data_IF_215488795388
#
_entry.id   IF_215488795388
#
_cell.length_a   1.000
_cell.length_b   1.000
_cell.length_c   1.000
_cell.angle_alpha   90.00
_cell.angle_beta   90.00
_cell.angle_gamma   90.00
#
_symmetry.space_group_name_H-M   'P 1'
#
loop_
_entity.id
_entity.type
_entity.pdbx_description
1 polymer ?
#
# COMPACT_ATOMS: atom_id res chain seq x y z
N UNK A 1 2.35 -15.00 14.22
CA UNK A 1 2.41 -14.90 12.76
C UNK A 1 3.37 -13.39 12.49
N UNK A 2 4.84 -13.93 12.56
CA UNK A 2 5.61 -13.24 12.35
C UNK A 2 5.60 -12.86 10.20
N UNK A 3 5.47 -10.92 10.84
CA UNK A 3 5.59 -11.07 9.30
C UNK A 3 6.75 -11.20 8.70
N UNK A 4 6.85 -11.84 7.67
CA UNK A 4 8.36 -12.56 6.53
C UNK A 4 8.60 -11.03 6.15
N UNK A 5 7.95 -10.15 6.04
CA UNK A 5 8.60 -9.36 5.22
C UNK A 5 8.23 -7.66 6.27
N UNK A 6 9.32 -6.57 6.24
CA UNK A 6 9.21 -5.51 7.21
C UNK A 6 9.31 -4.35 6.00
N UNK A 7 7.92 -3.81 6.52
CA UNK A 7 7.67 -2.46 5.53
C UNK A 7 8.98 -1.74 6.03
N UNK A 8 9.67 -0.70 5.16
CA UNK A 8 9.91 0.29 5.05
C UNK A 8 9.42 1.61 4.52
N UNK A 9 9.28 2.37 5.19
CA UNK A 9 9.05 3.91 4.39
C UNK A 9 10.42 4.82 4.32
N UNK A 10 10.33 4.84 2.86
CA UNK A 10 11.54 5.85 2.38
C UNK A 10 10.43 6.88 1.93
N UNK A 11 10.74 8.01 2.97
CA UNK A 11 9.65 9.39 2.70
C UNK A 11 10.81 10.13 1.47
N UNK A 12 12.17 9.93 1.35
CA UNK A 12 12.40 10.74 0.58
C UNK A 12 12.67 10.35 -1.30
N UNK A 13 12.10 9.06 -1.39
CA UNK A 13 11.37 8.48 -2.45
C UNK A 13 10.10 8.40 -2.68
N UNK A 14 9.33 8.70 -1.37
CA UNK A 14 7.94 8.56 -1.50
C UNK A 14 7.22 7.02 -2.10
N UNK A 15 7.92 5.99 -1.63
CA UNK A 15 7.88 4.42 -1.48
C UNK A 15 7.75 3.81 -0.14
N UNK A 16 6.85 2.94 0.17
CA UNK A 16 7.01 2.06 0.81
C UNK A 16 7.59 0.73 0.13
N UNK A 17 8.79 0.13 0.83
CA UNK A 17 9.19 -1.10 0.54
C UNK A 17 8.92 -2.13 1.07
N UNK A 18 8.73 -3.43 0.52
CA UNK A 18 9.80 -4.18 1.00
C UNK A 18 11.12 -5.23 0.57
N UNK A 19 12.05 -5.09 1.70
CA UNK A 19 12.89 -5.95 1.46
C UNK A 19 12.96 -7.38 0.64
N UNK A 20 13.12 -8.21 -0.39
CA UNK A 20 13.04 -9.72 -0.13
C UNK A 20 14.38 -9.83 -1.05
N UNK A 21 14.70 -10.90 -1.22
CA UNK A 21 16.10 -11.51 -1.28
C UNK A 21 17.17 -11.03 -2.34
N UNK A 22 16.97 -10.92 -3.60
CA UNK A 22 17.42 -9.94 -4.36
C UNK A 22 16.77 -8.66 -4.99
N UNK A 23 15.30 -8.85 -4.60
CA UNK A 23 14.75 -7.76 -5.23
C UNK A 23 13.62 -6.60 -3.77
N UNK A 24 13.10 -5.86 -4.72
CA UNK A 24 12.67 -5.03 -3.49
C UNK A 24 10.69 -4.99 -4.47
N UNK A 25 9.79 -5.31 -3.53
CA UNK A 25 8.73 -4.69 -3.84
C UNK A 25 8.38 -3.23 -3.30
N UNK A 26 7.89 -2.72 -4.17
CA UNK A 26 7.31 -1.24 -3.50
C UNK A 26 6.15 -0.60 -4.33
N UNK A 27 5.81 0.68 -3.37
CA UNK A 27 4.33 0.67 -3.50
C UNK A 27 5.01 2.57 -3.24
N UNK A 28 4.52 3.34 -4.70
CA UNK A 28 5.11 4.14 -4.86
C UNK A 28 3.70 5.13 -4.19
N UNK A 29 4.31 6.67 -3.61
CA UNK A 29 2.96 7.18 -3.03
C UNK A 29 3.64 8.71 -2.80
N UNK A 30 2.01 10.19 -3.41
CA UNK A 30 2.11 11.07 -3.28
C UNK A 30 1.66 11.47 -1.78
N UNK A 31 2.52 11.96 -1.23
CA UNK A 31 1.92 12.98 0.33
C UNK A 31 1.71 14.01 0.43
N UNK A 32 0.57 14.20 0.63
CA UNK A 32 0.19 15.78 0.36
C UNK A 32 -0.82 16.04 1.46
N UNK A 33 -0.27 17.03 2.64
CA UNK A 33 -1.09 17.84 4.02
C UNK A 33 -1.49 16.00 4.64
N UNK A 34 -2.53 16.01 5.15
CA UNK A 34 -2.97 15.30 5.60
C UNK A 34 -3.42 13.27 4.77
N UNK A 35 -2.93 13.64 3.47
CA UNK A 35 -3.58 12.71 1.94
C UNK A 35 -2.33 12.15 1.78
N UNK A 36 -2.44 10.76 1.48
CA UNK A 36 -1.44 9.75 0.76
C UNK A 36 -1.97 9.04 -0.45
N UNK A 37 -1.86 9.72 -1.59
CA UNK A 37 -2.12 8.85 -2.83
C UNK A 37 -1.33 7.48 -2.75
N UNK A 38 -1.49 6.47 -3.14
CA UNK A 38 -1.21 5.47 -3.41
C UNK A 38 -1.23 5.29 -5.27
N UNK A 39 -0.28 5.61 -6.02
CA UNK A 39 -0.11 5.53 -7.29
C UNK A 39 0.01 4.63 -8.18
N UNK A 40 1.09 3.97 -7.92
CA UNK A 40 1.81 2.64 -8.47
C UNK A 40 1.84 1.33 -7.33
N UNK A 41 2.08 0.34 -7.50
CA UNK A 41 2.48 -1.27 -6.80
C UNK A 41 2.85 -1.90 -8.15
N UNK A 42 4.04 -2.22 -7.54
CA UNK A 42 4.99 -2.77 -8.46
C UNK A 42 6.00 -3.66 -7.25
N UNK A 43 5.62 -5.13 -8.34
CA UNK A 43 6.27 -6.22 -7.36
C UNK A 43 6.59 -7.60 -8.40
N UNK A 44 8.22 -7.64 -7.82
CA UNK A 44 9.35 -9.05 -8.55
C UNK A 44 8.08 -9.62 -9.10
N UNK A 45 8.30 -10.42 -10.49
CA UNK A 45 7.80 -11.60 -10.99
C UNK A 45 7.45 -12.56 -10.23
N UNK A 46 8.83 -13.12 -9.89
CA UNK A 46 9.36 -14.20 -8.72
C UNK A 46 8.44 -14.61 -7.54
N UNK A 47 7.75 -12.80 -7.19
CA UNK A 47 6.98 -12.81 -5.75
C UNK A 47 5.30 -12.75 -6.31
N UNK A 48 5.09 -12.70 -7.04
CA UNK A 48 3.66 -12.15 -7.65
C UNK A 48 2.87 -13.96 -7.62
N UNK A 49 1.75 -13.73 -7.21
CA UNK A 49 0.71 -14.79 -6.74
C UNK A 49 1.49 -15.22 -5.23
N UNK A 50 2.17 -14.96 -5.10
CA UNK A 50 2.59 -15.71 -3.12
C UNK A 50 2.05 -14.29 -1.86
N UNK A 51 1.62 -13.54 -2.53
CA UNK A 51 0.62 -12.82 -1.36
C UNK A 51 1.55 -11.35 -1.33
N UNK A 52 2.92 -10.98 -1.65
CA UNK A 52 3.58 -9.93 -1.12
C UNK A 52 3.65 -8.83 -1.24
N UNK A 53 2.57 -8.16 -2.98
CA UNK A 53 1.81 -7.39 -2.88
C UNK A 53 0.56 -6.86 -1.86
N UNK A 54 -0.05 -7.80 -1.56
CA UNK A 54 -1.09 -8.36 -0.59
C UNK A 54 -0.73 -7.51 0.59
N UNK A 55 0.24 -8.24 1.09
CA UNK A 55 0.44 -7.74 2.28
C UNK A 55 1.49 -6.48 2.20
N UNK A 56 2.14 -6.00 1.56
CA UNK A 56 2.86 -4.89 1.26
C UNK A 56 1.64 -3.54 1.25
N UNK A 57 0.31 -4.21 0.39
CA UNK A 57 -0.67 -2.71 0.93
C UNK A 57 -0.63 -2.90 1.89
N UNK A 58 -1.26 -4.04 2.80
CA UNK A 58 -2.12 -4.24 3.97
C UNK A 58 -0.97 -3.18 5.34
N UNK A 59 0.19 -3.61 5.23
CA UNK A 59 1.27 -2.82 6.16
C UNK A 59 1.47 -1.58 5.77
N UNK A 60 1.34 -1.11 4.16
CA UNK A 60 0.96 -0.04 4.19
C UNK A 60 -0.30 0.95 4.80
N UNK A 61 -1.65 0.34 4.24
CA UNK A 61 -2.65 0.84 5.00
C UNK A 61 -2.77 0.67 6.61
N UNK A 62 -2.22 -0.07 7.31
CA UNK A 62 -1.62 -0.04 8.48
C UNK A 62 -0.68 1.25 9.19
N UNK A 63 0.22 1.56 8.39
CA UNK A 63 1.36 2.76 8.84
C UNK A 63 0.30 3.88 8.20
N UNK A 64 -0.82 3.86 7.08
CA UNK A 64 -1.67 5.18 7.12
C UNK A 64 -2.56 5.03 8.05
N UNK A 65 -3.09 4.42 8.37
CA UNK A 65 -3.98 4.35 9.74
C UNK A 65 -3.25 4.61 11.00
N UNK A 66 -2.46 4.09 11.12
CA UNK A 66 -1.34 4.70 12.44
C UNK A 66 -0.99 6.31 12.28
N UNK A 67 -0.78 7.16 11.30
CA UNK A 67 -0.54 8.11 11.02
C UNK A 67 -1.93 8.90 10.97
N UNK A 68 -2.52 8.69 11.11
CA UNK A 68 -4.45 8.98 10.82
C UNK A 68 -4.14 9.79 9.20
N UNK A 69 -3.98 9.12 8.36
CA UNK A 69 -3.94 9.64 7.26
C UNK A 69 -4.73 9.13 6.10
N UNK A 70 -5.58 10.05 5.39
CA UNK A 70 -6.40 9.95 4.56
C UNK A 70 -6.04 9.26 3.22
N UNK A 71 -6.48 8.25 3.01
CA UNK A 71 -5.77 7.47 1.86
C UNK A 71 -6.70 7.69 0.38
N UNK A 72 -6.07 7.72 -0.57
CA UNK A 72 -6.37 7.87 -1.73
C UNK A 72 -5.85 7.00 -3.03
N UNK A 73 -6.62 5.85 -3.63
CA UNK A 73 -6.05 4.74 -4.22
C UNK A 73 -6.26 5.02 -5.26
N UNK A 74 -4.88 5.25 -6.20
CA UNK A 74 -5.81 5.38 -7.42
C UNK A 74 -4.68 4.42 -8.30
N UNK A 75 -3.76 3.50 -7.50
CA UNK A 75 -3.45 2.57 -8.22
C UNK A 75 -4.76 1.43 -8.54
N UNK A 76 -5.22 0.63 -9.09
CA UNK A 76 -6.14 -0.43 -9.55
C UNK A 76 -5.89 -1.11 -8.43
N UNK A 77 -4.50 -1.96 -8.44
CA UNK A 77 -4.09 -3.34 -7.78
C UNK A 77 -4.81 -2.82 -6.20
N UNK A 78 -4.78 -1.78 -5.21
CA UNK A 78 -4.69 -1.17 -4.22
C UNK A 78 -6.61 -1.19 -3.71
N UNK A 79 -7.28 0.15 -4.97
CA UNK A 79 -8.51 -0.53 -5.11
C UNK A 79 -9.40 -1.70 -5.16
N UNK A 80 -8.72 -2.67 -5.59
CA UNK A 80 -9.34 -3.94 -5.86
C UNK A 80 -8.90 -4.47 -4.37
N UNK A 81 -7.80 -4.58 -3.57
CA UNK A 81 -7.94 -4.82 -2.47
C UNK A 81 -8.61 -4.44 -1.76
N UNK A 82 -8.38 -3.15 -1.37
CA UNK A 82 -9.88 -2.37 -0.25
C UNK A 82 -11.15 -2.80 -0.95
N UNK A 83 -11.55 -3.19 -1.77
CA UNK A 83 -12.51 -3.89 -2.68
C UNK A 83 -13.09 -5.10 -1.48
N UNK A 84 -12.09 -5.73 -1.92
CA UNK A 84 -11.83 -7.05 -0.88
C UNK A 84 -11.49 -6.81 0.29
N UNK A 85 -11.56 -5.78 0.85
CA UNK A 85 -11.11 -5.83 2.00
C UNK A 85 -11.84 -4.19 2.68
N UNK A 86 -13.40 -4.62 2.80
CA UNK A 86 -14.07 -3.39 3.16
C UNK A 86 -14.05 -2.81 4.56
N UNK A 87 -12.66 -3.28 5.52
CA UNK A 87 -12.53 -2.48 6.95
C UNK A 87 -11.86 -1.58 6.45
N UNK A 88 -11.28 -1.39 5.07
CA UNK A 88 -10.28 -0.49 4.91
C UNK A 88 -10.98 0.63 3.92
N UNK A 89 -12.31 0.50 3.67
CA UNK A 89 -12.88 1.21 3.12
C UNK A 89 -13.32 3.08 4.14
N UNK A 90 -13.48 2.90 5.62
CA UNK A 90 -13.13 4.05 6.02
C UNK A 90 -11.71 4.70 6.32
N UNK A 91 -10.66 4.32 5.76
CA UNK A 91 -9.01 4.91 5.59
C UNK A 91 -9.66 5.39 4.06
N UNK A 92 -10.16 5.35 3.35
CA UNK A 92 -10.52 6.26 1.82
C UNK A 92 -11.05 7.33 2.33
N UNK A 93 -10.72 8.32 1.24
CA UNK A 93 -11.06 9.66 1.07
C UNK A 93 -12.91 9.65 0.78
N UNK A 94 -13.76 10.02 1.58
CA UNK A 94 -15.13 9.71 1.03
C UNK A 94 -15.43 10.46 -0.15
N UNK A 95 -16.11 9.94 -1.01
CA UNK A 95 -16.78 10.58 -2.53
C UNK A 95 -15.97 9.72 -3.49
N UNK A 96 -14.27 9.01 -3.12
CA UNK A 96 -13.82 7.69 -4.31
C UNK A 96 -14.39 6.78 -4.24
N UNK A 97 -14.96 6.52 -6.07
CA UNK A 97 -15.91 5.61 -6.28
C UNK A 97 -14.49 4.45 -6.21
N UNK A 98 -14.46 3.48 -5.65
CA UNK A 98 -13.88 2.10 -5.64
C UNK A 98 -14.62 1.24 -6.26
N UNK A 99 -15.65 1.31 -7.37
CA UNK A 99 -16.21 0.72 -8.23
C UNK A 99 -15.55 -0.55 -8.86
#
# INVERSE_FOLDING_TARGET
MESQYQLVNNEEAKQFQFKLDESVAKIEYIKAKEKIYLTHTEVPKGFEGKGVGTELIKQSLEYIKKKDLTLVPLCPFVAMYIKRNPKWKSLVLKGINIA
#
